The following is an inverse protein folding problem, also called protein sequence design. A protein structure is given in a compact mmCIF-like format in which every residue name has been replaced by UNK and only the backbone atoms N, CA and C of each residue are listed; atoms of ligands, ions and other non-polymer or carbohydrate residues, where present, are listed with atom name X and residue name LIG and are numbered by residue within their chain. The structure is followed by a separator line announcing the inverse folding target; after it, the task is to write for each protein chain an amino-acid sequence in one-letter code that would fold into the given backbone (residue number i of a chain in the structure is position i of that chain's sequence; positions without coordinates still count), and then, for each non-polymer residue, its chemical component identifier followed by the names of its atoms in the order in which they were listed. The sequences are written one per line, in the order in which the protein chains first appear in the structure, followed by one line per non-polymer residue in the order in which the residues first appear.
data_IF_033477972454
#
_entry.id   IF_033477972454
#
_cell.length_a   1.000
_cell.length_b   1.000
_cell.length_c   1.000
_cell.angle_alpha   90.00
_cell.angle_beta   90.00
_cell.angle_gamma   90.00
#
_symmetry.space_group_name_H-M   'P 1'
#
loop_
_entity.id
_entity.type
_entity.pdbx_description
1 polymer ?
#
# COMPACT_ATOMS: atom_id res chain seq x y z
N UNK A 1 -29.81 -3.29 3.98
CA UNK A 1 -29.29 -3.79 5.66
C UNK A 1 -27.70 -4.48 5.38
N UNK A 2 -27.80 -5.53 4.76
CA UNK A 2 -26.26 -6.33 4.57
C UNK A 2 -25.01 -5.11 3.92
N UNK A 3 -25.69 -4.43 2.85
CA UNK A 3 -24.34 -3.58 2.54
C UNK A 3 -24.67 -2.52 3.16
N UNK A 4 -24.85 -1.96 3.89
CA UNK A 4 -24.57 -0.74 5.05
C UNK A 4 -23.58 -1.27 6.32
N UNK A 5 -23.92 -2.59 6.69
CA UNK A 5 -22.91 -3.52 7.94
C UNK A 5 -21.09 -3.50 6.93
N UNK A 6 -21.78 -3.92 6.63
CA UNK A 6 -20.53 -3.94 5.42
C UNK A 6 -19.16 -2.76 5.69
N UNK A 7 -20.03 -1.84 4.43
CA UNK A 7 -19.42 -0.28 4.53
C UNK A 7 -19.39 0.24 5.99
N UNK A 8 -19.72 -0.03 6.88
CA UNK A 8 -19.35 0.66 8.04
C UNK A 8 -18.20 0.10 8.74
N UNK A 9 -17.34 -1.08 8.26
CA UNK A 9 -16.57 -2.19 8.75
C UNK A 9 -15.18 -1.21 7.86
N UNK A 10 -15.25 -0.71 6.89
CA UNK A 10 -14.13 -0.27 6.02
C UNK A 10 -14.19 1.47 6.94
N UNK A 11 -14.52 2.13 6.95
CA UNK A 11 -14.58 3.32 8.40
C UNK A 11 -13.31 3.27 9.17
N UNK A 12 -13.86 2.48 10.56
CA UNK A 12 -12.58 1.96 10.95
C UNK A 12 -11.25 1.73 10.76
N UNK A 13 -11.16 0.50 9.43
CA UNK A 13 -9.50 0.01 9.08
C UNK A 13 -9.38 1.12 8.21
N UNK A 14 -9.65 2.38 7.69
CA UNK A 14 -9.27 3.46 6.99
C UNK A 14 -8.89 4.65 7.81
N UNK A 15 -9.89 4.72 8.85
CA UNK A 15 -9.08 5.91 9.73
C UNK A 15 -8.51 4.95 10.92
N UNK A 16 -8.53 4.19 11.16
CA UNK A 16 -7.60 3.27 12.29
C UNK A 16 -6.11 3.18 11.28
N UNK A 17 -6.14 2.85 10.12
CA UNK A 17 -5.06 2.29 9.24
C UNK A 17 -3.65 3.71 8.83
N UNK A 18 -4.84 4.75 8.98
CA UNK A 18 -4.38 6.13 8.08
C UNK A 18 -3.90 6.96 9.82
N UNK A 19 -4.29 6.45 11.05
CA UNK A 19 -3.90 7.15 12.32
C UNK A 19 -2.63 6.83 12.27
N UNK A 20 -2.97 5.55 12.57
CA UNK A 20 -1.48 4.51 13.03
C UNK A 20 -0.11 4.77 12.81
N UNK A 21 -0.13 6.15 11.20
CA UNK A 21 0.92 6.46 10.69
C UNK A 21 1.47 7.99 11.20
N UNK A 22 0.68 8.50 11.96
CA UNK A 22 0.54 10.11 12.16
C UNK A 22 1.32 10.27 13.45
N UNK A 23 2.40 10.43 13.72
CA UNK A 23 3.18 10.42 14.25
C UNK A 23 3.85 12.29 14.13
N UNK A 24 2.92 13.00 14.69
CA UNK A 24 3.25 14.96 14.74
C UNK A 24 4.21 14.71 15.25
N UNK A 25 4.98 15.47 15.10
CA UNK A 25 6.22 15.98 16.26
C UNK A 25 7.73 15.20 16.15
N UNK A 26 7.28 13.86 15.58
CA UNK A 26 8.65 13.34 15.67
C UNK A 26 9.17 12.41 14.11
N UNK A 27 8.15 12.67 13.19
CA UNK A 27 8.44 12.54 11.72
C UNK A 27 7.89 13.92 11.18
N UNK A 28 8.55 14.47 9.97
CA UNK A 28 8.68 15.83 9.67
C UNK A 28 7.69 15.38 8.54
N UNK A 29 6.47 15.83 8.30
CA UNK A 29 5.35 15.88 7.65
C UNK A 29 5.43 17.56 6.51
N UNK A 30 5.88 17.08 5.45
CA UNK A 30 5.56 18.26 4.50
C UNK A 30 3.88 18.66 4.10
N UNK A 31 3.41 19.65 4.22
CA UNK A 31 2.19 20.08 4.28
C UNK A 31 1.75 19.61 2.20
N UNK A 32 2.19 19.93 1.31
CA UNK A 32 2.20 19.37 0.52
C UNK A 32 1.67 17.85 0.51
N UNK A 33 2.46 17.04 1.01
CA UNK A 33 2.25 15.57 1.18
C UNK A 33 0.99 14.89 1.86
N UNK A 34 0.94 15.73 3.19
CA UNK A 34 -0.83 15.78 3.62
C UNK A 34 -1.85 16.08 2.76
N UNK A 35 -1.35 17.10 1.76
CA UNK A 35 -2.63 17.68 1.01
C UNK A 35 -2.91 16.59 0.08
N UNK A 36 -1.86 15.75 -0.76
CA UNK A 36 -1.53 14.68 -1.40
C UNK A 36 -1.83 13.07 -1.13
N UNK A 37 -2.03 12.88 0.01
CA UNK A 37 -2.09 11.51 0.34
C UNK A 37 -3.38 10.70 0.14
N UNK A 38 -4.73 11.91 0.25
CA UNK A 38 -5.97 11.44 0.24
C UNK A 38 -6.18 11.50 -1.18
N UNK A 39 -5.36 12.18 -2.11
CA UNK A 39 -5.83 12.20 -3.84
C UNK A 39 -5.19 11.33 -4.06
N UNK A 40 -3.97 10.29 -3.47
CA UNK A 40 -3.06 8.87 -4.08
C UNK A 40 -4.25 8.11 -3.94
N UNK A 41 -4.64 7.86 -2.27
CA UNK A 41 -5.55 6.64 -2.25
C UNK A 41 -6.77 6.89 -3.21
N UNK A 42 -7.29 7.60 -3.60
CA UNK A 42 -8.21 7.19 -4.97
C UNK A 42 -7.53 7.10 -5.58
N UNK A 43 -6.88 7.58 -6.49
CA UNK A 43 -5.94 7.16 -7.63
C UNK A 43 -5.82 5.76 -7.46
N UNK A 44 -4.94 5.44 -6.38
CA UNK A 44 -4.59 3.68 -6.23
C UNK A 44 -6.05 3.00 -6.28
N UNK A 45 -7.50 3.65 -5.69
CA UNK A 45 -8.98 2.86 -5.83
C UNK A 45 -9.04 2.77 -7.26
N UNK A 46 -8.77 4.01 -8.11
CA UNK A 46 -9.49 3.81 -9.10
C UNK A 46 -8.41 3.00 -10.00
N UNK A 47 -7.22 2.88 -10.19
CA UNK A 47 -6.04 1.94 -10.82
C UNK A 47 -6.48 0.26 -10.17
N UNK A 48 -6.59 0.34 -9.34
CA UNK A 48 -7.02 -0.94 -8.65
C UNK A 48 -8.58 -1.88 -9.53
N UNK A 49 -9.56 -0.89 -9.48
CA UNK A 49 -10.62 -1.36 -10.19
C UNK A 49 -10.50 -1.10 -11.85
N UNK A 50 -9.48 -0.22 -12.23
CA UNK A 50 -9.31 -0.31 -13.53
C UNK A 50 -8.48 -1.43 -14.47
N UNK A 51 -7.75 -2.38 -12.98
CA UNK A 51 -6.78 -3.34 -13.66
C UNK A 51 -7.15 -4.48 -13.30
N UNK A 52 -8.45 -4.85 -12.70
CA UNK A 52 -9.24 -5.59 -12.38
C UNK A 52 -10.11 -6.16 -13.89
N UNK A 53 -10.51 -4.66 -14.52
CA UNK A 53 -11.79 -4.83 -15.67
C UNK A 53 -10.89 -4.81 -16.79
N UNK A 54 -9.70 -4.62 -16.83
CA UNK A 54 -8.99 -4.85 -18.14
C UNK A 54 -8.57 -6.29 -18.28
N UNK A 55 -7.76 -6.74 -17.24
CA UNK A 55 -7.96 -8.47 -16.98
C UNK A 55 -9.09 -9.28 -17.19
N UNK A 56 -10.15 -8.85 -17.04
CA UNK A 56 -11.25 -9.75 -17.25
C UNK A 56 -12.04 -9.55 -18.45
N UNK A 57 -11.90 -7.93 -19.02
CA UNK A 57 -12.37 -7.50 -20.70
C UNK A 57 -11.13 -8.17 -21.91
N UNK A 58 -9.96 -8.68 -21.31
CA UNK A 58 -8.98 -9.06 -21.95
C UNK A 58 -8.86 -10.82 -22.15
N UNK A 59 -10.08 -11.16 -20.90
CA UNK A 59 -10.78 -12.92 -21.31
C UNK A 59 -8.96 -13.33 -21.14
N UNK A 60 -7.64 -12.75 -20.02
CA UNK A 60 -6.09 -13.56 -20.51
C UNK A 60 -6.67 -14.87 -19.29
N UNK A 61 -6.21 -16.11 -19.57
CA UNK A 61 -5.98 -17.02 -18.96
C UNK A 61 -4.55 -17.32 -17.97
N UNK A 62 -3.44 -16.33 -18.42
CA UNK A 62 -2.26 -16.36 -18.09
C UNK A 62 -2.00 -15.28 -17.20
N UNK A 63 -2.64 -14.94 -15.49
CA UNK A 63 -2.42 -13.52 -14.96
C UNK A 63 -0.52 -13.49 -14.97
N UNK A 64 0.35 -14.22 -14.81
CA UNK A 64 1.66 -13.97 -15.24
C UNK A 64 2.05 -12.70 -16.45
N UNK A 65 1.65 -13.66 -17.26
CA UNK A 65 1.88 -12.82 -19.11
C UNK A 65 0.97 -11.20 -18.48
N UNK A 66 0.37 -11.36 -18.07
CA UNK A 66 -0.83 -9.66 -17.93
C UNK A 66 0.17 -8.72 -17.12
N UNK A 67 0.56 -9.41 -16.06
CA UNK A 67 1.00 -8.71 -14.52
C UNK A 67 2.95 -8.26 -15.76
N UNK A 68 4.16 -8.99 -16.36
CA UNK A 68 4.56 -8.61 -16.92
C UNK A 68 4.24 -7.47 -18.12
N UNK A 69 3.53 -7.74 -18.87
CA UNK A 69 2.82 -6.34 -19.31
C UNK A 69 2.46 -5.37 -19.20
N UNK A 70 1.94 -5.35 -18.54
CA UNK A 70 1.22 -4.02 -17.01
C UNK A 70 2.60 -3.54 -16.69
N UNK A 71 3.02 -4.06 -16.14
CA UNK A 71 4.48 -3.27 -15.83
C UNK A 71 5.58 -3.07 -16.35
N UNK A 72 5.94 -3.81 -17.52
CA UNK A 72 6.73 -3.44 -18.75
C UNK A 72 6.10 -2.10 -19.34
N UNK A 73 4.25 -1.69 -19.95
CA UNK A 73 4.12 -0.65 -20.13
C UNK A 73 4.56 0.84 -19.46
N UNK A 74 4.02 0.35 -18.12
CA UNK A 74 4.16 1.37 -16.91
C UNK A 74 5.65 1.83 -17.18
N UNK A 75 6.66 1.00 -16.87
CA UNK A 75 7.89 1.27 -16.89
C UNK A 75 8.81 1.99 -18.28
N UNK A 76 7.96 2.00 -19.22
CA UNK A 76 8.21 2.55 -20.51
C UNK A 76 7.78 3.69 -20.15
N UNK A 77 6.50 4.17 -19.64
CA UNK A 77 5.89 5.15 -19.69
C UNK A 77 6.32 6.12 -18.35
N UNK A 78 6.80 5.35 -17.51
CA UNK A 78 7.76 6.23 -16.26
C UNK A 78 9.09 6.29 -16.93
N UNK A 79 9.89 6.17 -18.02
CA UNK A 79 11.12 6.40 -18.33
C UNK A 79 11.48 7.60 -18.65
N UNK A 80 10.19 8.25 -19.49
CA UNK A 80 10.29 9.52 -20.12
C UNK A 80 10.52 10.60 -18.83
N UNK A 81 9.73 10.50 -17.87
CA UNK A 81 9.85 11.50 -16.97
C UNK A 81 10.93 11.25 -16.08
N UNK A 82 11.15 10.16 -15.98
CA UNK A 82 12.47 9.72 -15.22
C UNK A 82 13.69 10.13 -15.76
N UNK A 83 13.96 10.40 -17.19
CA UNK A 83 15.27 10.42 -18.06
C UNK A 83 15.21 11.78 -18.07
N UNK A 84 13.77 12.68 -18.60
CA UNK A 84 13.83 14.59 -17.63
C UNK A 84 14.36 14.25 -16.34
N UNK A 85 13.65 13.99 -15.72
CA UNK A 85 14.66 14.64 -14.37
C UNK A 85 16.15 14.11 -14.30
N UNK A 86 16.96 12.91 -14.61
CA UNK A 86 17.99 12.92 -14.35
C UNK A 86 18.61 13.80 -15.34
N UNK A 87 18.06 14.25 -16.19
CA UNK A 87 18.90 15.86 -16.83
C UNK A 87 18.98 16.68 -15.93
N UNK A 88 18.15 17.41 -15.66
CA UNK A 88 17.81 18.19 -15.27
C UNK A 88 18.13 18.22 -13.07
N UNK A 89 18.93 16.80 -12.83
CA UNK A 89 19.48 16.87 -11.60
C UNK A 89 20.77 17.18 -11.37
N UNK A 90 21.16 18.33 -10.85
CA UNK A 90 22.17 18.60 -10.21
C UNK A 90 22.83 17.88 -9.15
N UNK A 91 23.58 16.37 -9.78
CA UNK A 91 24.52 16.07 -8.96
C UNK A 91 25.86 16.87 -8.18
N UNK A 92 25.73 16.72 -7.66
CA UNK A 92 27.80 17.59 -6.92
C UNK A 92 28.34 16.14 -7.08
N UNK A 93 29.06 16.53 -7.60
CA UNK A 93 30.28 15.51 -7.85
C UNK A 93 31.18 15.13 -6.41
N UNK A 94 31.04 16.13 -5.77
CA UNK A 94 31.42 15.52 -4.24
C UNK A 94 30.53 14.55 -2.89
N UNK A 95 29.17 14.19 -4.10
CA UNK A 95 28.33 13.51 -3.45
C UNK A 95 29.08 11.96 -3.38
N UNK A 96 29.74 11.82 -2.25
CA UNK A 96 30.43 10.74 -1.71
C UNK A 96 29.22 9.30 -1.40
N UNK A 97 28.70 8.88 -2.87
CA UNK A 97 28.23 7.71 -2.37
C UNK A 97 28.43 6.68 -1.80
N UNK A 98 27.95 6.56 -0.63
CA UNK A 98 28.62 5.79 0.67
C UNK A 98 28.02 4.39 0.41
N UNK A 99 28.61 3.24 0.94
CA UNK A 99 28.07 1.65 0.76
C UNK A 99 27.00 1.39 0.97
N UNK A 100 26.21 2.27 2.12
CA UNK A 100 24.98 2.39 2.28
C UNK A 100 23.73 2.59 0.69
N UNK A 101 24.34 3.67 0.26
CA UNK A 101 23.93 3.67 -0.67
C UNK A 101 23.26 2.49 -1.93
N UNK A 102 24.69 2.05 -2.41
CA UNK A 102 24.64 1.15 -3.12
C UNK A 102 23.73 -0.47 -2.43
N UNK A 103 24.01 -0.28 -1.51
CA UNK A 103 23.09 -1.70 -0.53
C UNK A 103 21.54 -1.36 -1.25
N UNK A 104 21.34 -0.08 -0.61
CA UNK A 104 19.93 0.40 -0.64
C UNK A 104 19.45 0.25 -2.24
N UNK A 105 20.24 1.29 -3.13
CA UNK A 105 19.58 0.54 -4.50
C UNK A 105 19.67 -1.27 -5.23
N UNK A 106 20.96 -2.13 -4.53
CA UNK A 106 20.67 -3.59 -4.56
C UNK A 106 19.68 -4.26 -3.94
N UNK A 107 19.51 -3.67 -2.41
CA UNK A 107 18.30 -4.29 -2.19
C UNK A 107 16.50 -3.77 -2.95
N UNK A 108 16.98 -2.82 -3.34
CA UNK A 108 15.41 -2.23 -4.34
C UNK A 108 15.23 -3.33 -5.29
N UNK A 109 16.03 -3.66 -5.99
CA UNK A 109 16.29 -4.53 -7.49
C UNK A 109 15.57 -5.30 -7.33
N UNK A 110 16.00 -6.35 -5.98
CA UNK A 110 15.39 -7.63 -5.62
C UNK A 110 14.12 -6.79 -4.96
N UNK A 111 13.57 -6.26 -4.04
CA UNK A 111 12.70 -6.09 -3.41
C UNK A 111 11.16 -5.46 -4.40
N UNK A 112 11.36 -4.36 -5.08
CA UNK A 112 10.44 -3.77 -5.67
C UNK A 112 9.99 -4.61 -6.91
N UNK A 113 10.22 -5.10 -7.66
CA UNK A 113 9.81 -6.45 -8.92
C UNK A 113 9.07 -7.35 -7.76
N UNK A 114 9.60 -8.08 -6.87
CA UNK A 114 8.89 -9.47 -5.99
C UNK A 114 7.38 -8.39 -5.20
N UNK A 115 7.87 -7.62 -4.49
CA UNK A 115 6.50 -6.43 -4.08
C UNK A 115 5.76 -6.26 -5.02
N UNK A 116 6.20 -5.61 -6.58
CA UNK A 116 5.03 -5.54 -7.22
C UNK A 116 4.36 -6.47 -8.07
N UNK A 117 5.02 -7.33 -8.21
CA UNK A 117 4.31 -8.64 -8.72
C UNK A 117 3.06 -9.28 -7.75
N UNK A 118 3.83 -9.22 -6.72
CA UNK A 118 2.84 -10.04 -5.43
C UNK A 118 1.88 -8.94 -5.51
N UNK A 119 2.01 -7.39 -5.27
CA UNK A 119 0.64 -6.88 -4.79
C UNK A 119 -0.15 -6.41 -6.73
N UNK A 120 0.22 -6.87 -7.79
CA UNK A 120 -0.51 -7.16 -8.58
C UNK A 120 -1.57 -8.69 -8.64
N UNK A 121 -0.80 -9.46 -8.27
CA UNK A 121 -1.41 -10.55 -8.61
C UNK A 121 -2.11 -10.66 -7.05
N UNK A 122 -2.16 -10.58 -6.06
CA UNK A 122 -3.38 -10.02 -5.61
C UNK A 122 -4.25 -9.42 -5.28
N UNK A 123 -4.46 -8.43 -6.20
CA UNK A 123 -5.13 -7.62 -7.09
C UNK A 123 -6.22 -8.20 -8.30
N UNK A 124 -5.45 -9.50 -8.81
CA UNK A 124 -6.32 -9.94 -9.68
C UNK A 124 -7.01 -11.11 -8.78
N UNK A 125 -6.51 -11.79 -7.93
CA UNK A 125 -7.10 -13.15 -7.38
C UNK A 125 -8.53 -12.08 -6.12
N UNK A 126 -7.89 -11.56 -5.46
CA UNK A 126 -8.99 -10.46 -4.97
C UNK A 126 -10.16 -10.13 -4.79
N UNK A 127 -11.07 -10.13 -4.20
CA UNK A 127 -11.88 -8.72 -4.61
C UNK A 127 -11.04 -7.50 -4.08
N UNK A 128 -11.56 -6.18 -4.40
CA UNK A 128 -11.13 -5.16 -3.91
C UNK A 128 -10.84 -5.17 -2.65
N UNK A 129 -12.56 -5.12 -2.14
CA UNK A 129 -12.49 -4.95 -0.36
C UNK A 129 -11.60 -5.87 0.37
N UNK A 130 -11.50 -7.04 -0.07
CA UNK A 130 -10.28 -8.10 0.78
C UNK A 130 -8.82 -7.70 0.27
N UNK A 131 -8.47 -6.81 -0.75
CA UNK A 131 -7.45 -6.57 -1.50
C UNK A 131 -6.69 -5.33 -0.08
N UNK A 132 -7.90 -4.59 -0.47
CA UNK A 132 -7.87 -2.88 0.74
C UNK A 132 -8.02 -3.49 2.20
N UNK A 133 -8.28 -3.93 2.47
CA UNK A 133 -8.20 -4.69 4.29
C UNK A 133 -6.71 -4.79 4.15
N UNK A 134 -6.59 -6.00 3.38
CA UNK A 134 -5.00 -6.57 3.27
C UNK A 134 -3.78 -5.33 2.87
N UNK A 135 -4.19 -4.75 2.20
CA UNK A 135 -3.11 -3.20 1.92
C UNK A 135 -2.89 -2.88 3.36
N UNK A 136 -3.97 -2.26 3.82
CA UNK A 136 -3.76 -1.09 5.02
C UNK A 136 -3.26 -1.97 6.09
N UNK A 137 -3.76 -3.16 6.52
CA UNK A 137 -2.93 -4.30 7.48
C UNK A 137 -1.21 -4.25 7.12
N UNK A 138 -0.92 -4.61 5.90
CA UNK A 138 0.22 -4.50 5.83
C UNK A 138 1.08 -3.05 5.96
N UNK A 139 0.66 -1.90 5.87
CA UNK A 139 0.99 -0.72 6.29
C UNK A 139 1.00 -0.43 7.44
N UNK A 140 -0.21 -0.94 8.51
CA UNK A 140 -0.35 -1.30 10.04
C UNK A 140 0.34 -1.92 10.69
N UNK A 141 1.31 -2.99 9.82
CA UNK A 141 2.52 -3.73 10.57
C UNK A 141 3.48 -3.26 10.26
N UNK A 142 3.48 -2.51 8.97
CA UNK A 142 5.08 -1.89 9.15
C UNK A 142 4.91 -0.70 10.05
N UNK A 143 3.90 0.18 10.04
CA UNK A 143 3.88 1.37 11.44
C UNK A 143 4.42 0.71 12.80
N UNK A 144 4.07 -0.58 13.09
CA UNK A 144 4.14 -0.89 14.48
C UNK A 144 5.82 -1.80 14.58
N UNK A 145 6.29 -2.18 12.74
CA UNK A 145 8.17 -2.38 12.80
C UNK A 145 8.37 -1.20 12.99
N UNK A 146 8.15 0.19 12.27
CA UNK A 146 8.88 1.15 12.54
C UNK A 146 9.26 1.48 14.01
N UNK A 147 8.14 1.56 14.52
CA UNK A 147 8.50 1.80 16.29
C UNK A 147 9.55 0.93 16.77
N UNK A 148 9.97 -0.34 16.64
CA UNK A 148 10.34 -0.94 17.19
C UNK A 148 12.22 -0.82 16.76
N UNK A 149 11.73 -0.52 15.13
CA UNK A 149 13.37 -0.59 14.36
C UNK A 149 14.14 0.89 14.50
N UNK A 150 13.37 1.94 14.83
CA UNK A 150 14.02 3.20 14.80
C UNK A 150 13.83 3.49 16.82
N UNK A 151 13.36 2.47 17.50
CA UNK A 151 13.84 2.84 18.90
C UNK A 151 12.98 3.75 19.31
N UNK A 152 11.59 4.23 18.63
CA UNK A 152 10.95 5.47 18.71
C UNK A 152 10.38 5.16 20.38
N UNK A 153 11.07 5.82 21.24
CA UNK A 153 10.65 5.83 22.82
C UNK A 153 9.46 6.90 22.90
N UNK A 154 9.04 7.54 22.25
CA UNK A 154 7.73 8.45 22.40
C UNK A 154 6.98 8.14 21.46
N UNK A 155 5.69 7.55 21.26
CA UNK A 155 4.43 7.33 20.26
C UNK A 155 3.23 8.77 20.31
N UNK A 156 3.42 8.96 19.52
CA UNK A 156 1.73 9.80 19.62
C UNK A 156 0.52 9.35 19.88
N UNK A 157 -0.22 9.88 20.83
CA UNK A 157 -1.24 9.44 20.89
C UNK A 157 -2.25 8.93 19.96
N UNK A 158 -2.26 9.97 19.10
CA UNK A 158 -2.93 9.70 17.58
C UNK A 158 -2.38 8.12 17.09
N UNK A 159 -0.99 7.83 16.41
CA UNK A 159 -0.38 6.67 16.22
C UNK A 159 -1.05 5.18 17.06
N UNK A 160 -0.64 5.66 18.46
CA UNK A 160 -1.42 4.65 19.39
C UNK A 160 -2.38 4.38 18.93
N UNK A 161 -3.62 5.20 18.94
CA UNK A 161 -4.64 5.04 19.22
C UNK A 161 -5.25 4.73 17.46
N UNK A 162 -4.97 4.74 16.83
CA UNK A 162 -4.72 4.35 15.44
C UNK A 162 -4.43 3.00 15.19
N UNK A 163 -3.49 2.59 15.76
CA UNK A 163 -2.98 1.10 16.02
C UNK A 163 -3.96 0.14 16.64
N UNK A 164 -4.28 0.73 17.72
CA UNK A 164 -5.26 0.00 18.57
C UNK A 164 -6.55 -0.19 17.96
N UNK A 165 -7.28 0.63 17.27
CA UNK A 165 -8.44 1.02 16.32
C UNK A 165 -8.67 0.09 15.44
N UNK A 166 -7.11 -0.22 14.70
CA UNK A 166 -7.41 -0.82 13.74
C UNK A 166 -7.20 -2.48 13.94
N UNK A 167 -6.55 -2.83 14.88
CA UNK A 167 -6.80 -4.21 15.52
C UNK A 167 -7.86 -4.65 15.66
N UNK A 168 -8.66 -3.56 16.70
CA UNK A 168 -10.10 -3.67 16.66
C UNK A 168 -11.18 -4.03 15.27
N UNK A 169 -10.72 -3.47 14.54
CA UNK A 169 -11.68 -3.43 13.09
C UNK A 169 -11.39 -4.42 12.33
N UNK A 170 -9.86 -5.19 12.42
CA UNK A 170 -9.36 -6.16 12.11
C UNK A 170 -9.69 -7.66 12.47
N UNK A 171 -9.85 -7.77 13.72
CA UNK A 171 -10.49 -8.48 15.11
C UNK A 171 -11.92 -8.91 14.17
N UNK A 172 -12.82 -7.62 14.20
CA UNK A 172 -14.14 -7.74 13.96
C UNK A 172 -14.37 -8.27 12.51
N UNK A 173 -13.67 -7.66 11.78
CA UNK A 173 -13.36 -8.14 10.13
C UNK A 173 -13.35 -9.58 9.75
N UNK A 174 -12.52 -10.13 10.18
CA UNK A 174 -11.74 -11.75 9.92
C UNK A 174 -12.77 -12.22 10.83
N UNK A 175 -13.73 -11.97 11.82
CA UNK A 175 -14.87 -12.56 12.34
C UNK A 175 -15.80 -13.11 11.48
N UNK A 176 -16.22 -12.28 10.79
CA UNK A 176 -17.59 -12.01 9.97
C UNK A 176 -16.87 -12.77 8.87
N UNK A 177 -15.81 -12.70 8.38
CA UNK A 177 -15.44 -13.57 7.68
C UNK A 177 -15.66 -15.11 7.38
N UNK A 178 -15.47 -15.51 8.57
CA UNK A 178 -15.32 -16.87 9.28
C UNK A 178 -16.88 -17.78 9.44
N UNK A 179 -17.66 -16.30 10.03
CA UNK A 179 -18.87 -16.60 9.99
C UNK A 179 -19.57 -16.90 8.86
N UNK A 180 -19.76 -16.21 7.92
CA UNK A 180 -19.85 -15.91 6.36
C UNK A 180 -19.85 -17.28 5.33
N UNK A 181 -18.78 -17.96 5.68
CA UNK A 181 -17.40 -19.31 5.46
C UNK A 181 -18.41 -20.45 6.01
N UNK A 182 -18.95 -20.18 7.64
CA UNK A 182 -19.20 -21.19 7.99
C UNK A 182 -20.80 -21.71 7.66
N UNK A 183 -21.99 -20.26 7.40
CA UNK A 183 -23.22 -20.31 6.99
C UNK A 183 -22.92 -20.77 5.34
N UNK A 184 -22.13 -20.61 4.03
CA UNK A 184 -22.06 -21.07 3.32
C UNK A 184 -22.02 -22.22 3.14
N UNK A 185 -21.43 -23.04 4.49
CA UNK A 185 -20.79 -24.50 4.39
C UNK A 185 -22.24 -25.47 4.71
N UNK A 186 -23.06 -24.53 5.16
CA UNK A 186 -24.16 -25.32 6.01
C UNK A 186 -25.71 -25.32 5.58
#
# INVERSE_FOLDING_TARGET
MQTAFAKAQFIPIALGGSLSWLEFSLIEYETISLILAPLLAILQGFQLLQIQKCYRDLDINQPEAFILYFTGFTTIGLLIPAFCSWINSAISVDASWESIDYLLIGMSIIFMPNYKYSEIWLQLNLTPSHFMVLEQTKFWIASIGQWFVQNMAHATVFALTGKILMLGALVRYFTEIKQRQKTDAS
#
